data_IF_696439323152
#
_entry.id   IF_696439323152
#
_cell.length_a   1.000
_cell.length_b   1.000
_cell.length_c   1.000
_cell.angle_alpha   90.00
_cell.angle_beta   90.00
_cell.angle_gamma   90.00
#
_symmetry.space_group_name_H-M   'P 1'
#
loop_
_entity.id
_entity.type
_entity.pdbx_description
1 polymer ?
#
# COMPACT_ATOMS: atom_id res chain seq x y z
N UNK A 1 10.50 -26.53 3.36
CA UNK A 1 10.44 -25.15 2.72
C UNK A 1 9.75 -24.47 1.67
N UNK A 2 8.13 -24.55 2.13
CA UNK A 2 7.47 -24.09 1.02
C UNK A 2 6.43 -22.83 0.96
N UNK A 3 7.10 -22.22 2.01
CA UNK A 3 6.69 -20.57 2.07
C UNK A 3 6.68 -19.14 1.72
N UNK A 4 7.89 -19.93 1.13
CA UNK A 4 8.57 -18.01 0.45
C UNK A 4 7.97 -18.05 -1.14
N UNK A 5 7.38 -18.52 -1.63
CA UNK A 5 7.81 -18.63 -2.89
C UNK A 5 5.89 -18.17 -3.62
N UNK A 6 4.95 -18.28 -2.54
CA UNK A 6 3.45 -17.58 -2.68
C UNK A 6 3.43 -16.29 -2.54
N UNK A 7 4.22 -15.83 -2.03
CA UNK A 7 4.34 -14.30 -1.50
C UNK A 7 4.35 -13.03 -2.39
N UNK A 8 5.40 -13.67 -3.81
CA UNK A 8 5.86 -12.87 -4.41
C UNK A 8 4.96 -12.34 -5.77
N UNK A 9 3.56 -13.59 -5.89
CA UNK A 9 2.44 -13.61 -7.02
C UNK A 9 1.45 -12.55 -6.53
N UNK A 10 0.80 -12.92 -5.12
CA UNK A 10 -0.40 -11.87 -4.22
C UNK A 10 0.52 -10.21 -4.37
N UNK A 11 1.88 -10.34 -4.37
CA UNK A 11 2.36 -8.68 -4.92
C UNK A 11 2.45 -8.72 -6.14
N UNK A 12 2.39 -8.96 -7.13
CA UNK A 12 1.86 -8.66 -8.44
C UNK A 12 0.39 -7.93 -8.57
N UNK A 13 -0.64 -8.83 -8.04
CA UNK A 13 -1.74 -8.45 -8.38
C UNK A 13 -2.44 -7.05 -7.21
N UNK A 14 -1.53 -6.39 -6.85
CA UNK A 14 -1.84 -5.29 -5.70
C UNK A 14 -1.67 -3.94 -6.73
N UNK A 15 -0.90 -3.86 -8.16
CA UNK A 15 -1.00 -2.79 -8.46
C UNK A 15 -1.74 -2.67 -9.41
N UNK A 16 -2.27 -3.71 -10.27
CA UNK A 16 -3.04 -3.55 -11.04
C UNK A 16 -4.82 -3.25 -10.54
N UNK A 17 -4.80 -3.91 -9.17
CA UNK A 17 -5.70 -3.38 -7.98
C UNK A 17 -6.14 -2.06 -7.61
N UNK A 18 -4.67 -1.58 -7.24
CA UNK A 18 -4.96 -0.03 -7.16
C UNK A 18 -4.39 0.94 -8.15
N UNK A 19 -4.42 0.61 -9.62
CA UNK A 19 -5.11 0.94 -10.44
C UNK A 19 -6.27 1.36 -11.35
N UNK A 20 -7.11 -0.03 -11.04
CA UNK A 20 -8.26 -0.27 -11.42
C UNK A 20 -9.00 0.86 -10.33
N UNK A 21 -8.54 0.62 -9.65
CA UNK A 21 -9.64 1.69 -8.17
C UNK A 21 -9.46 2.73 -8.21
N UNK A 22 -8.33 3.32 -8.49
CA UNK A 22 -8.16 4.98 -9.00
C UNK A 22 -8.88 5.67 -10.06
N UNK A 23 -8.82 4.74 -10.76
CA UNK A 23 -9.67 4.52 -12.56
C UNK A 23 -11.26 4.52 -11.94
N UNK A 24 -11.47 3.41 -11.88
CA UNK A 24 -13.00 2.60 -11.54
C UNK A 24 -13.81 3.18 -9.95
N UNK A 25 -12.91 3.53 -9.50
CA UNK A 25 -13.77 3.59 -8.33
C UNK A 25 -13.13 4.91 -7.38
N UNK A 26 -13.42 6.00 -7.89
CA UNK A 26 -12.79 7.47 -7.59
C UNK A 26 -13.71 7.81 -6.32
N UNK A 27 -14.72 7.28 -5.67
CA UNK A 27 -15.47 7.42 -4.67
C UNK A 27 -15.08 6.73 -3.63
N UNK A 28 -14.37 5.12 -3.67
CA UNK A 28 -14.27 4.23 -2.71
C UNK A 28 -13.25 4.93 -2.33
N UNK A 29 -12.07 5.52 -3.00
CA UNK A 29 -10.78 5.97 -2.66
C UNK A 29 -10.80 7.07 -1.94
N UNK A 30 -11.83 8.17 -2.53
CA UNK A 30 -11.90 9.34 -1.47
C UNK A 30 -12.47 8.65 -0.07
N UNK A 31 -13.04 8.08 0.03
CA UNK A 31 -13.86 7.27 1.49
C UNK A 31 -12.82 7.19 2.12
N UNK A 32 -11.96 6.18 1.36
CA UNK A 32 -11.26 5.49 2.19
C UNK A 32 -10.25 6.19 2.85
N UNK A 33 -9.56 7.22 1.79
CA UNK A 33 -8.16 8.16 2.28
C UNK A 33 -9.01 9.54 3.29
N UNK A 34 -10.23 9.75 3.11
CA UNK A 34 -10.84 10.99 4.28
C UNK A 34 -10.89 9.98 5.94
N UNK A 35 -10.90 8.38 5.70
CA UNK A 35 -10.80 7.41 7.30
C UNK A 35 -9.14 7.49 7.52
N UNK A 36 -8.08 7.90 6.27
CA UNK A 36 -6.88 7.38 6.74
C UNK A 36 -6.25 8.85 7.48
N UNK A 37 -5.27 8.34 8.60
CA UNK A 37 -4.66 9.69 9.18
C UNK A 37 -3.00 9.34 9.28
N UNK A 38 -2.34 10.46 9.34
CA UNK A 38 -0.93 10.28 9.37
C UNK A 38 -0.26 10.56 7.82
N UNK A 39 1.06 10.48 7.74
CA UNK A 39 1.86 11.31 6.85
C UNK A 39 2.67 9.96 6.14
N UNK A 40 3.07 10.25 4.97
CA UNK A 40 4.19 9.42 4.14
C UNK A 40 5.71 10.01 4.62
N UNK A 41 6.27 8.65 5.68
CA UNK A 41 7.47 8.91 5.89
C UNK A 41 8.79 8.69 4.81
N UNK A 42 8.09 8.53 3.80
CA UNK A 42 9.05 8.34 2.18
C UNK A 42 10.19 7.23 2.29
N UNK A 43 9.94 6.16 3.11
CA UNK A 43 10.83 5.25 3.28
C UNK A 43 10.62 4.05 1.94
N UNK A 44 10.09 4.33 0.95
CA UNK A 44 10.48 3.96 -0.37
C UNK A 44 10.13 2.17 -0.82
N UNK A 45 9.27 1.41 0.72
CA UNK A 45 9.13 0.29 1.01
C UNK A 45 7.57 0.74 -0.75
N UNK A 46 6.84 1.30 -0.44
CA UNK A 46 5.75 1.14 -1.40
C UNK A 46 5.83 1.04 -2.97
N UNK A 47 6.97 1.73 -3.31
CA UNK A 47 7.80 2.12 -4.46
C UNK A 47 8.83 0.75 -4.74
N UNK A 48 8.75 -0.61 -3.93
CA UNK A 48 9.15 -1.63 -4.20
C UNK A 48 8.41 -3.28 -4.36
N UNK A 49 6.94 -2.68 -3.75
CA UNK A 49 6.01 -3.58 -3.29
C UNK A 49 5.72 -4.53 -4.29
N UNK A 50 5.86 -4.11 -5.75
CA UNK A 50 5.47 -5.22 -6.77
C UNK A 50 6.75 -5.28 -7.56
N UNK A 51 7.65 -4.45 -8.54
CA UNK A 51 8.60 -4.81 -8.69
C UNK A 51 9.08 -2.79 -8.14
N UNK A 52 10.65 -2.79 -8.80
CA UNK A 52 11.37 -1.59 -8.26
C UNK A 52 10.86 -0.79 -9.29
N UNK A 53 10.30 0.46 -8.67
CA UNK A 53 10.01 1.49 -10.33
C UNK A 53 10.87 1.95 -10.34
N UNK A 54 10.89 1.90 -11.76
CA UNK A 54 11.51 3.09 -12.29
C UNK A 54 12.36 3.80 -11.59
N UNK A 55 11.56 4.80 -11.03
CA UNK A 55 11.57 6.10 -10.93
C UNK A 55 12.72 6.07 -9.58
N UNK A 56 12.37 5.03 -8.72
CA UNK A 56 12.60 4.86 -7.17
C UNK A 56 14.21 4.91 -7.13
N UNK A 57 15.04 5.68 -6.21
CA UNK A 57 16.27 5.77 -6.58
C UNK A 57 16.91 5.94 -4.71
N UNK A 58 18.25 5.77 -4.90
CA UNK A 58 18.52 5.65 -3.47
C UNK A 58 19.33 7.52 -3.33
N UNK A 59 19.61 8.15 -2.62
CA UNK A 59 20.60 9.57 -2.95
C UNK A 59 20.38 9.93 -1.14
N UNK A 60 22.25 8.58 -1.02
CA UNK A 60 23.13 8.91 0.19
C UNK A 60 22.55 7.93 1.43
N UNK A 61 21.91 6.96 0.56
CA UNK A 61 21.31 5.43 1.46
C UNK A 61 20.03 6.27 1.71
N UNK A 62 18.90 7.18 0.94
CA UNK A 62 17.83 7.74 1.49
C UNK A 62 17.06 7.17 0.46
N UNK A 63 16.12 6.95 0.42
CA UNK A 63 15.07 6.26 -0.28
C UNK A 63 14.70 7.60 -1.20
N UNK A 64 14.63 7.65 -2.25
CA UNK A 64 14.33 9.53 -3.07
C UNK A 64 13.12 8.54 -4.44
N UNK A 65 12.47 9.74 -4.47
CA UNK A 65 11.58 9.02 -6.03
C UNK A 65 12.18 10.36 -7.18
N UNK A 66 12.83 10.12 -8.09
CA UNK A 66 14.03 11.25 -9.10
C UNK A 66 12.37 12.14 -9.38
N UNK A 67 10.72 11.65 -9.92
CA UNK A 67 9.83 12.66 -10.11
C UNK A 67 9.26 12.88 -8.79
N UNK A 68 9.73 13.16 -7.86
CA UNK A 68 8.49 13.45 -6.63
C UNK A 68 8.22 14.72 -7.20
N UNK A 69 8.54 15.97 -6.94
CA UNK A 69 8.65 17.12 -7.87
C UNK A 69 8.01 17.27 -9.17
N UNK A 70 7.89 16.48 -9.81
CA UNK A 70 7.16 16.53 -11.13
C UNK A 70 6.58 16.00 -11.04
N UNK A 71 5.99 14.64 -11.34
CA UNK A 71 4.91 14.08 -11.38
C UNK A 71 4.72 12.87 -9.87
N UNK A 72 3.42 13.06 -9.37
CA UNK A 72 2.94 11.73 -8.90
C UNK A 72 1.85 11.22 -8.62
N UNK A 73 2.38 10.00 -10.04
CA UNK A 73 1.14 9.56 -10.12
C UNK A 73 -0.63 9.22 -9.12
N UNK A 74 -1.61 9.34 -9.29
CA UNK A 74 -2.60 9.25 -8.01
C UNK A 74 -2.08 7.46 -7.63
N UNK A 75 -1.71 6.33 -7.82
CA UNK A 75 -0.92 5.42 -7.48
C UNK A 75 -0.31 5.44 -6.48
N UNK A 76 0.97 6.59 -6.24
CA UNK A 76 1.66 6.77 -5.61
C UNK A 76 1.10 7.32 -4.51
N UNK A 77 0.18 8.58 -4.81
CA UNK A 77 -0.66 9.74 -3.56
C UNK A 77 -1.21 9.03 -2.95
N UNK A 78 -2.46 8.30 -3.79
CA UNK A 78 -3.22 7.81 -2.35
C UNK A 78 -2.77 7.14 -2.14
N UNK A 79 -1.59 5.91 -2.15
CA UNK A 79 -1.27 4.74 -1.11
C UNK A 79 -1.23 5.50 0.12
N UNK A 80 -1.14 4.62 1.02
CA UNK A 80 -1.90 3.45 0.89
C UNK A 80 -3.81 3.70 0.69
N UNK A 81 -4.64 2.88 -0.30
CA UNK A 81 -5.54 2.99 0.10
C UNK A 81 -6.75 2.44 1.03
N UNK A 82 -6.15 1.06 1.11
CA UNK A 82 -6.94 0.61 2.06
C UNK A 82 -6.17 -0.34 3.30
N UNK A 83 -6.50 -1.18 3.80
CA UNK A 83 -5.57 -1.91 4.94
C UNK A 83 -5.12 -2.77 4.48
N UNK A 84 -5.34 -3.80 3.36
CA UNK A 84 -4.14 -4.48 2.27
C UNK A 84 -3.36 -4.09 1.79
N UNK A 85 -3.15 -2.65 1.47
CA UNK A 85 -1.96 -2.09 1.06
C UNK A 85 -0.93 -2.01 1.97
N UNK A 86 -1.46 -1.48 3.04
CA UNK A 86 -0.86 -1.24 4.47
C UNK A 86 0.04 -2.52 4.91
N UNK A 87 -0.41 -3.78 4.86
CA UNK A 87 -0.62 -5.05 4.84
C UNK A 87 0.70 -5.68 3.92
N UNK A 88 0.49 -5.50 2.40
CA UNK A 88 1.34 -5.73 1.54
C UNK A 88 2.83 -4.84 1.80
N UNK A 89 2.93 -3.85 2.51
CA UNK A 89 4.03 -2.68 2.61
C UNK A 89 4.79 -3.26 3.95
N UNK A 90 3.93 -3.37 4.71
CA UNK A 90 4.49 -3.99 6.32
C UNK A 90 5.38 -5.56 6.05
N UNK A 91 4.57 -5.99 5.12
CA UNK A 91 5.21 -7.58 4.43
C UNK A 91 6.63 -7.36 3.34
N UNK A 92 6.69 -6.44 3.06
CA UNK A 92 8.06 -6.00 2.49
C UNK A 92 9.32 -5.19 3.42
N UNK A 93 8.35 -4.10 4.15
CA UNK A 93 9.08 -3.39 5.44
C UNK A 93 8.18 -3.79 6.23
N UNK A 94 8.69 -4.44 7.09
CA UNK A 94 8.14 -5.38 8.56
C UNK A 94 9.07 -4.53 9.35
N UNK A 95 10.73 -4.22 9.50
CA UNK A 95 11.35 -2.97 10.22
C UNK A 95 10.61 -1.70 10.51
N UNK A 96 9.93 -1.38 9.73
CA UNK A 96 9.78 0.17 9.16
C UNK A 96 8.26 0.30 9.19
N UNK A 97 7.52 0.91 10.38
CA UNK A 97 5.91 1.17 10.75
C UNK A 97 6.02 2.12 9.49
N UNK A 98 4.04 2.92 9.07
CA UNK A 98 3.65 3.10 7.86
C UNK A 98 3.72 4.53 8.84
N UNK A 99 3.66 6.05 8.55
CA UNK A 99 3.15 6.82 8.78
C UNK A 99 1.61 7.14 8.67
N UNK A 100 1.18 6.12 8.22
CA UNK A 100 -0.11 6.10 7.57
C UNK A 100 -0.92 4.87 8.48
N UNK A 101 -2.35 5.27 9.09
CA UNK A 101 -2.64 4.26 10.16
C UNK A 101 -4.54 4.48 9.49
N UNK A 102 -5.09 3.50 9.78
CA UNK A 102 -7.05 3.94 10.64
C UNK A 102 -6.89 3.60 11.69
N UNK A 103 -8.48 4.18 12.30
CA UNK A 103 -9.06 4.23 13.29
C UNK A 103 -9.27 2.87 13.04
N UNK A 104 -9.70 2.24 13.89
CA UNK A 104 -10.66 0.93 13.61
C UNK A 104 -12.32 0.92 13.42
N UNK A 105 -12.51 2.47 14.19
CA UNK A 105 -13.47 2.52 14.44
C UNK A 105 -14.53 2.59 12.93
N UNK A 106 -13.40 3.13 11.82
CA UNK A 106 -13.65 3.97 10.38
C UNK A 106 -14.59 3.21 9.67
N UNK A 107 -14.15 1.82 9.83
CA UNK A 107 -14.45 0.62 8.74
C UNK A 107 -15.68 1.09 7.91
N UNK A 108 -15.25 1.17 6.66
CA UNK A 108 -16.84 0.92 5.97
C UNK A 108 -17.30 -0.59 5.22
N UNK A 109 -18.20 -0.62 4.86
CA UNK A 109 -18.37 -1.99 4.77
C UNK A 109 -18.31 -2.88 3.77
N UNK A 110 -16.66 -2.31 3.12
CA UNK A 110 -16.33 -3.31 1.41
C UNK A 110 -14.59 -3.71 2.22
N UNK A 111 -14.66 -4.61 3.16
CA UNK A 111 -14.13 -6.00 3.55
C UNK A 111 -14.30 -7.41 3.47
N UNK A 112 -15.05 -7.96 2.36
CA UNK A 112 -15.15 -9.28 2.67
C UNK A 112 -13.40 -9.87 2.53
N UNK A 113 -13.41 -10.15 3.19
CA UNK A 113 -12.20 -11.24 3.22
C UNK A 113 -11.76 -12.04 4.84
N UNK A 114 -12.83 -12.12 5.20
CA UNK A 114 -12.88 -14.09 5.49
C UNK A 114 -11.71 -13.97 6.86
N UNK A 115 -12.39 -14.73 7.83
CA UNK A 115 -12.21 -16.01 8.98
C UNK A 115 -11.49 -15.66 10.07
N UNK A 116 -12.13 -15.12 10.89
CA UNK A 116 -12.02 -15.70 12.70
C UNK A 116 -12.89 -16.97 12.78
N UNK A 117 -11.89 -18.02 12.49
CA UNK A 117 -12.87 -19.24 12.85
C UNK A 117 -12.37 -18.82 14.36
N UNK A 118 -13.67 -19.76 15.08
CA UNK A 118 -13.63 -19.19 16.59
C UNK A 118 -12.46 -20.29 17.62
N UNK A 119 -12.62 -20.06 18.75
CA UNK A 119 -12.89 -20.49 20.03
C UNK A 119 -12.58 -21.80 19.70
N UNK A 120 -12.22 -22.98 20.72
CA UNK A 120 -12.30 -23.76 21.50
C UNK A 120 -11.87 -25.27 20.96
#
# INVERSE_FOLDING_TARGET
MKKKRRSRLKRLLGTPRRFIWNVFRPHFVRANLAKRSGACHRCGACCQLVWKCHYFTYVNGIPSCKIYHRFRPRNCSNFPIDHHDLKDRNAIRPDLPCGFSWDKAKQGPCSTDDTVKGNS
#
